data_IF_231373081058
#
_entry.id   IF_231373081058
#
_cell.length_a   1.000
_cell.length_b   1.000
_cell.length_c   1.000
_cell.angle_alpha   90.00
_cell.angle_beta   90.00
_cell.angle_gamma   90.00
#
_symmetry.space_group_name_H-M   'P 1'
#
loop_
_entity.id
_entity.type
_entity.pdbx_description
1 polymer ?
#
# COMPACT_ATOMS: atom_id res chain seq x y z
N UNK A 1 -34.55 42.08 -52.43
CA UNK A 1 -34.59 40.83 -51.84
C UNK A 1 -33.19 40.64 -51.13
N UNK A 2 -32.88 40.92 -49.87
CA UNK A 2 -31.89 40.53 -49.51
C UNK A 2 -32.30 39.29 -47.99
N UNK A 3 -32.02 38.51 -48.17
CA UNK A 3 -31.78 37.69 -47.09
C UNK A 3 -30.81 37.79 -45.71
N UNK A 4 -31.94 37.19 -44.90
CA UNK A 4 -31.05 37.14 -43.65
C UNK A 4 -30.12 36.18 -43.56
N UNK A 5 -28.55 36.55 -43.00
CA UNK A 5 -27.48 35.33 -42.44
C UNK A 5 -28.25 35.07 -41.50
N UNK A 6 -28.50 33.64 -40.99
CA UNK A 6 -28.36 32.99 -39.44
C UNK A 6 -27.37 32.87 -39.59
N UNK A 7 -26.93 33.28 -38.09
CA UNK A 7 -25.15 32.77 -37.80
C UNK A 7 -26.02 31.94 -36.60
N UNK A 8 -25.41 31.03 -37.36
CA UNK A 8 -25.38 29.64 -36.25
C UNK A 8 -24.34 29.47 -35.30
N UNK A 9 -24.33 30.03 -34.02
CA UNK A 9 -23.36 29.77 -32.89
C UNK A 9 -23.08 28.10 -32.20
N UNK A 10 -22.30 27.42 -33.25
CA UNK A 10 -22.09 26.09 -32.79
C UNK A 10 -21.21 26.51 -31.39
N UNK A 11 -22.13 26.70 -30.41
CA UNK A 11 -20.98 26.34 -28.82
C UNK A 11 -20.56 24.87 -29.01
N UNK A 12 -18.93 24.62 -29.23
CA UNK A 12 -18.05 23.78 -29.00
C UNK A 12 -18.23 23.84 -27.23
N UNK A 13 -18.84 22.85 -26.76
CA UNK A 13 -18.69 22.39 -25.49
C UNK A 13 -17.46 21.14 -25.40
N UNK A 14 -16.21 22.35 -25.41
CA UNK A 14 -14.90 21.50 -25.50
C UNK A 14 -14.80 20.40 -23.90
N UNK A 15 -15.22 19.21 -24.25
CA UNK A 15 -14.71 18.61 -23.02
C UNK A 15 -13.65 18.78 -23.23
N UNK A 16 -13.16 19.45 -22.00
CA UNK A 16 -11.79 19.16 -21.39
C UNK A 16 -11.44 17.60 -20.83
N UNK A 17 -10.37 17.47 -21.43
CA UNK A 17 -10.13 15.99 -21.76
C UNK A 17 -9.64 15.96 -20.66
N UNK A 18 -9.79 15.70 -18.80
CA UNK A 18 -9.43 15.32 -18.25
C UNK A 18 -7.57 14.90 -18.22
N UNK A 19 -6.99 15.98 -17.76
CA UNK A 19 -5.40 15.06 -17.57
C UNK A 19 -5.13 14.03 -16.89
N UNK A 20 -4.77 13.01 -17.27
CA UNK A 20 -3.69 12.09 -16.43
C UNK A 20 -2.42 12.48 -16.01
N UNK A 21 -2.37 12.43 -14.83
CA UNK A 21 -1.63 12.18 -14.09
C UNK A 21 -0.95 11.26 -13.26
N UNK A 22 0.49 11.59 -12.91
CA UNK A 22 1.61 10.42 -12.33
C UNK A 22 2.24 11.10 -11.10
N UNK A 23 2.02 9.67 -9.90
CA UNK A 23 2.63 10.12 -8.75
C UNK A 23 3.37 8.53 -8.23
N UNK A 24 4.54 9.24 -7.29
CA UNK A 24 5.34 7.93 -6.95
C UNK A 24 5.20 7.69 -5.78
N UNK A 25 4.76 5.89 -5.40
CA UNK A 25 4.28 5.79 -3.90
C UNK A 25 6.06 4.53 -3.68
N UNK A 26 6.86 5.03 -2.57
CA UNK A 26 7.67 4.75 -1.72
C UNK A 26 7.37 4.82 -0.34
N UNK A 27 8.04 3.46 0.33
CA UNK A 27 8.77 3.13 1.54
C UNK A 27 9.18 2.30 1.56
N UNK A 28 9.40 2.27 3.62
CA UNK A 28 10.39 1.47 3.59
C UNK A 28 11.85 1.35 3.30
N UNK A 29 12.63 1.85 3.22
CA UNK A 29 13.50 2.38 2.32
C UNK A 29 14.87 1.81 3.65
N UNK A 30 14.70 2.02 4.66
CA UNK A 30 15.58 1.55 6.39
C UNK A 30 17.02 1.24 5.35
N UNK A 31 17.49 2.81 5.66
CA UNK A 31 19.45 3.02 4.93
C UNK A 31 20.10 2.38 6.41
N UNK A 32 20.89 1.43 6.11
CA UNK A 32 22.11 0.75 6.89
C UNK A 32 23.21 1.37 7.16
N UNK A 33 23.33 2.48 7.28
CA UNK A 33 24.49 3.26 7.11
C UNK A 33 26.06 2.74 7.71
N UNK A 34 25.98 1.63 8.08
CA UNK A 34 27.07 0.69 8.33
C UNK A 34 27.32 -0.82 7.47
N UNK A 35 26.25 -0.66 6.42
CA UNK A 35 26.96 -1.57 5.30
C UNK A 35 27.99 -1.64 4.82
N UNK A 36 28.85 -2.51 4.64
CA UNK A 36 30.15 -2.86 3.98
C UNK A 36 30.11 -4.09 3.36
N UNK A 37 30.60 -3.92 2.00
CA UNK A 37 31.12 -5.57 1.63
C UNK A 37 32.50 -5.57 2.43
N UNK A 38 32.12 -7.55 3.32
CA UNK A 38 33.43 -7.50 4.10
C UNK A 38 34.03 -9.03 3.74
N UNK A 39 34.76 -9.48 3.99
CA UNK A 39 35.29 -11.02 3.94
C UNK A 39 34.73 -11.55 5.38
N UNK A 40 34.42 -11.21 6.42
CA UNK A 40 34.27 -11.83 7.56
C UNK A 40 32.38 -11.05 7.51
N UNK A 41 31.68 -12.17 7.23
CA UNK A 41 30.36 -12.45 7.29
C UNK A 41 29.28 -11.88 8.17
N UNK A 42 29.83 -11.81 9.72
CA UNK A 42 29.27 -11.31 10.43
C UNK A 42 29.52 -9.48 10.27
N UNK A 43 30.09 -9.45 10.02
CA UNK A 43 30.86 -7.89 9.98
C UNK A 43 30.26 -6.51 8.50
N UNK A 44 29.59 -7.73 7.47
CA UNK A 44 28.54 -6.93 6.90
C UNK A 44 27.60 -5.32 6.96
N UNK A 45 26.39 -5.94 7.96
CA UNK A 45 26.12 -5.03 8.46
C UNK A 45 25.21 -5.18 9.59
N UNK A 46 24.40 -4.61 10.53
CA UNK A 46 24.16 -4.71 11.82
C UNK A 46 23.08 -5.25 11.78
N UNK A 47 22.29 -4.55 10.94
CA UNK A 47 20.84 -5.22 10.14
C UNK A 47 20.18 -6.70 10.46
N UNK A 48 21.70 -7.44 9.80
CA UNK A 48 21.27 -8.73 9.82
C UNK A 48 21.60 -9.66 11.18
N UNK A 49 21.91 -8.47 12.13
CA UNK A 49 21.77 -9.21 13.38
C UNK A 49 22.87 -10.25 13.81
N UNK A 50 23.05 -11.63 14.30
CA UNK A 50 23.44 -12.58 14.18
C UNK A 50 23.66 -13.39 12.68
N UNK A 51 22.95 -13.29 12.13
CA UNK A 51 23.03 -14.63 10.85
C UNK A 51 24.19 -13.80 9.75
N UNK A 52 24.86 -14.90 9.38
CA UNK A 52 26.38 -14.57 8.60
C UNK A 52 25.59 -14.26 7.15
N UNK A 53 26.48 -13.01 6.52
CA UNK A 53 26.13 -12.37 5.41
C UNK A 53 26.98 -12.97 4.36
N UNK A 54 26.94 -13.78 3.47
CA UNK A 54 27.86 -14.78 2.70
C UNK A 54 27.97 -13.74 1.38
N UNK A 55 29.19 -13.35 0.84
CA UNK A 55 29.04 -12.87 -0.55
C UNK A 55 28.57 -12.02 -0.80
N UNK A 56 27.87 -10.74 0.28
CA UNK A 56 27.49 -9.70 0.07
C UNK A 56 27.84 -8.72 -1.44
N UNK A 57 27.05 -8.24 -1.82
CA UNK A 57 27.12 -7.47 -3.27
C UNK A 57 27.64 -5.83 -3.02
N UNK A 58 27.46 -5.02 -3.70
CA UNK A 58 27.53 -3.52 -3.17
C UNK A 58 26.33 -3.04 -2.95
N UNK A 59 24.99 -3.83 -3.65
CA UNK A 59 23.78 -3.44 -4.12
C UNK A 59 23.15 -3.36 -2.85
N UNK A 60 23.25 -4.84 -1.88
CA UNK A 60 23.23 -4.91 -0.77
C UNK A 60 22.77 -6.72 -0.98
N UNK A 61 21.95 -6.79 0.35
CA UNK A 61 22.09 -8.31 0.75
C UNK A 61 20.78 -8.83 1.26
N UNK A 62 19.85 -9.52 0.82
CA UNK A 62 18.50 -9.71 1.73
C UNK A 62 18.46 -9.90 2.70
N UNK A 63 18.99 -10.31 3.28
CA UNK A 63 19.67 -10.14 5.06
C UNK A 63 19.93 -9.05 5.65
N UNK A 64 20.44 -8.17 4.68
CA UNK A 64 20.35 -6.79 5.68
C UNK A 64 19.51 -5.62 4.91
N UNK A 65 19.30 -4.37 5.72
CA UNK A 65 18.60 -3.42 5.30
C UNK A 65 19.83 -2.33 4.31
N UNK A 66 19.17 -1.65 3.35
CA UNK A 66 19.44 -1.36 2.50
C UNK A 66 21.20 -0.04 2.64
N UNK A 67 22.08 -0.49 1.93
CA UNK A 67 23.13 0.71 1.89
C UNK A 67 22.55 1.90 0.97
N UNK A 68 23.41 3.16 1.38
CA UNK A 68 23.26 4.21 0.67
C UNK A 68 23.19 4.09 -0.84
N UNK A 69 24.20 2.95 -1.81
CA UNK A 69 23.77 3.01 -3.07
C UNK A 69 22.87 2.95 -3.40
N UNK A 70 22.33 1.28 -2.93
CA UNK A 70 20.64 1.63 -3.24
C UNK A 70 19.66 1.65 -3.29
N UNK A 71 19.36 2.53 -2.20
CA UNK A 71 18.54 4.18 -1.86
C UNK A 71 18.96 4.80 -2.97
N UNK A 72 20.04 5.36 -3.05
CA UNK A 72 20.62 6.44 -4.33
C UNK A 72 19.38 5.65 -5.56
N UNK A 73 20.54 4.78 -5.88
CA UNK A 73 20.08 4.03 -7.61
C UNK A 73 18.40 3.78 -7.58
N UNK A 74 17.47 4.06 -6.17
CA UNK A 74 16.19 3.47 -6.15
C UNK A 74 15.48 4.66 -6.79
N UNK A 75 16.04 6.02 -6.16
CA UNK A 75 15.88 7.57 -6.24
C UNK A 75 16.00 7.74 -7.53
N UNK A 76 17.48 8.08 -8.11
CA UNK A 76 17.48 7.97 -9.66
C UNK A 76 16.94 7.45 -10.68
N UNK A 77 16.38 6.10 -10.30
CA UNK A 77 15.79 5.02 -11.34
C UNK A 77 14.33 5.28 -11.34
N UNK A 78 13.56 6.33 -10.49
CA UNK A 78 12.71 6.93 -10.25
C UNK A 78 12.39 8.27 -11.44
N UNK A 79 13.48 8.93 -11.15
CA UNK A 79 13.89 10.48 -12.02
C UNK A 79 14.27 9.64 -13.56
N UNK A 80 15.10 8.74 -13.52
CA UNK A 80 14.83 8.17 -15.33
C UNK A 80 13.21 8.09 -15.57
N UNK A 81 12.75 7.26 -14.58
CA UNK A 81 11.50 6.98 -15.29
C UNK A 81 10.03 8.00 -15.54
N UNK A 82 10.26 8.61 -14.63
CA UNK A 82 9.55 9.42 -14.39
C UNK A 82 9.75 10.99 -13.55
N UNK A 83 10.42 11.89 -14.49
CA UNK A 83 11.71 12.75 -13.91
C UNK A 83 10.52 14.04 -13.45
N UNK A 84 8.93 14.16 -13.77
CA UNK A 84 8.34 15.10 -13.64
C UNK A 84 6.70 14.69 -13.15
N UNK A 85 6.84 13.68 -11.38
CA UNK A 85 5.44 13.34 -11.11
C UNK A 85 5.08 14.28 -10.89
N UNK A 86 3.74 14.51 -10.73
CA UNK A 86 2.46 15.60 -9.67
C UNK A 86 3.00 15.98 -8.69
N UNK A 87 3.47 14.81 -7.76
CA UNK A 87 3.78 14.17 -6.53
C UNK A 87 4.47 13.32 -6.27
N UNK A 88 4.82 12.82 -4.88
CA UNK A 88 5.70 11.73 -4.19
C UNK A 88 4.88 11.44 -3.10
N UNK A 89 4.43 10.24 -3.04
CA UNK A 89 4.01 9.48 -1.19
C UNK A 89 5.29 8.92 -0.95
N UNK A 90 5.54 9.48 -0.21
CA UNK A 90 6.78 9.01 1.14
C UNK A 90 5.85 7.95 2.24
N UNK A 91 6.28 6.82 2.29
CA UNK A 91 5.13 6.37 3.96
C UNK A 91 6.38 6.35 5.28
N UNK A 92 7.54 6.82 4.95
CA UNK A 92 8.30 6.43 6.09
C UNK A 92 9.23 5.12 5.91
N UNK A 93 9.70 4.67 7.11
CA UNK A 93 10.43 3.89 8.05
C UNK A 93 12.37 4.00 7.18
N UNK A 94 12.88 5.02 7.65
CA UNK A 94 13.97 5.38 7.13
C UNK A 94 15.76 4.52 7.69
N UNK A 95 15.07 4.00 9.32
CA UNK A 95 16.48 3.71 10.12
C UNK A 95 15.97 2.11 9.57
N UNK A 96 17.20 1.15 10.16
CA UNK A 96 17.63 0.05 10.14
C UNK A 96 17.20 -0.84 11.38
N UNK A 97 16.78 -2.02 11.05
CA UNK A 97 16.38 -2.92 11.99
C UNK A 97 17.47 -3.33 13.18
N UNK A 98 17.89 -2.66 13.75
CA UNK A 98 18.99 -2.99 14.95
C UNK A 98 18.20 -2.83 16.34
N UNK A 99 19.10 -3.29 17.45
CA UNK A 99 18.45 -2.65 18.76
C UNK A 99 18.50 -1.29 19.26
N UNK A 100 17.88 -0.78 19.94
CA UNK A 100 17.54 0.71 20.36
C UNK A 100 18.89 1.48 20.90
N UNK A 101 19.88 0.19 21.38
CA UNK A 101 21.06 0.80 22.26
C UNK A 101 22.19 1.53 20.99
N UNK A 102 21.66 1.01 19.56
CA UNK A 102 22.56 1.15 18.36
C UNK A 102 22.20 1.98 17.64
N UNK A 103 20.64 2.72 18.23
CA UNK A 103 20.39 3.72 17.18
C UNK A 103 19.77 4.83 18.19
N UNK A 104 20.26 5.71 18.23
CA UNK A 104 20.08 7.04 19.20
C UNK A 104 19.42 7.93 18.18
N UNK A 105 18.45 8.68 18.34
CA UNK A 105 17.80 9.55 18.53
C UNK A 105 18.53 10.62 17.37
N UNK A 106 20.23 11.25 17.29
CA UNK A 106 20.12 12.12 16.39
C UNK A 106 20.82 11.21 15.23
N UNK A 107 20.76 9.69 15.41
CA UNK A 107 21.38 9.25 14.02
C UNK A 107 19.95 8.97 13.41
N UNK A 108 18.42 8.51 14.15
CA UNK A 108 17.57 8.70 13.20
C UNK A 108 17.68 9.77 13.04
N UNK A 109 17.42 11.11 13.27
CA UNK A 109 17.31 12.19 12.90
C UNK A 109 17.92 12.79 11.58
N UNK A 110 19.37 12.09 11.51
CA UNK A 110 20.36 12.29 10.48
C UNK A 110 19.74 11.12 8.94
N UNK A 111 19.47 10.03 9.44
CA UNK A 111 19.26 9.74 8.89
C UNK A 111 17.94 10.10 7.96
N UNK A 112 16.89 10.87 8.53
CA UNK A 112 15.95 11.16 8.13
C UNK A 112 16.34 12.04 7.29
N UNK A 113 17.24 13.28 7.79
CA UNK A 113 17.76 14.50 6.86
C UNK A 113 18.62 14.18 5.91
N UNK A 114 18.97 13.08 5.97
CA UNK A 114 19.90 12.40 4.38
C UNK A 114 18.91 12.36 3.58
N UNK A 115 17.91 11.58 3.63
CA UNK A 115 17.01 10.75 2.49
C UNK A 115 15.78 11.84 2.42
N UNK A 116 15.81 12.83 3.35
CA UNK A 116 14.70 13.88 2.59
C UNK A 116 15.59 14.63 1.77
N UNK A 117 17.10 15.00 2.41
CA UNK A 117 18.13 16.05 1.01
C UNK A 117 18.02 15.22 -0.28
N UNK A 118 18.34 13.83 -0.45
CA UNK A 118 18.43 13.27 -1.25
C UNK A 118 17.22 13.13 -2.48
N UNK A 119 16.14 12.98 -1.70
CA UNK A 119 14.91 13.43 -2.08
C UNK A 119 14.48 14.60 -3.02
N UNK A 120 14.55 16.13 -1.59
CA UNK A 120 14.72 17.05 -2.37
C UNK A 120 15.41 17.70 -3.52
N UNK A 121 16.79 16.99 -3.65
CA UNK A 121 17.80 17.46 -4.26
C UNK A 121 17.66 16.77 -6.01
N UNK A 122 16.95 15.82 -5.88
CA UNK A 122 16.92 14.47 -7.15
C UNK A 122 15.19 15.08 -7.75
N UNK A 123 14.42 15.32 -7.25
CA UNK A 123 13.07 16.52 -7.24
C UNK A 123 12.96 17.27 -6.83
N UNK A 124 13.69 18.45 -6.95
CA UNK A 124 13.31 20.04 -6.89
C UNK A 124 11.90 20.40 -7.54
N UNK A 125 10.97 20.66 -6.00
CA UNK A 125 10.09 21.19 -6.69
C UNK A 125 8.81 20.41 -6.14
N UNK A 126 9.10 18.54 -6.11
CA UNK A 126 7.87 17.96 -5.69
C UNK A 126 7.53 17.85 -4.50
N UNK A 127 7.68 18.90 -3.37
CA UNK A 127 7.58 19.28 -2.03
C UNK A 127 6.48 19.54 -1.17
N UNK A 128 5.72 19.18 -0.62
CA UNK A 128 4.29 19.71 0.17
C UNK A 128 2.97 20.31 -0.37
N UNK A 129 2.03 19.44 -0.61
CA UNK A 129 1.24 20.45 -0.50
C UNK A 129 0.16 19.09 0.07
N UNK A 130 -1.03 19.67 1.19
CA UNK A 130 -2.22 19.37 1.81
C UNK A 130 -3.39 19.74 0.75
N UNK A 131 -3.73 20.22 0.10
CA UNK A 131 -4.14 19.89 -1.50
C UNK A 131 -3.69 19.97 -2.58
N UNK A 132 -3.71 18.41 -3.46
CA UNK A 132 -2.56 18.52 -4.58
C UNK A 132 -3.05 19.44 -5.49
N UNK A 133 -1.69 20.17 -6.07
CA UNK A 133 -2.13 21.18 -7.22
C UNK A 133 -2.33 20.48 -9.01
N UNK A 134 -3.54 21.36 -8.94
CA UNK A 134 -4.45 20.37 -9.97
C UNK A 134 -5.29 21.82 -10.58
N UNK A 135 -5.86 21.26 -11.66
CA UNK A 135 -6.43 22.26 -12.08
C UNK A 135 -7.91 22.88 -11.52
N UNK A 136 -8.05 21.39 -11.33
CA UNK A 136 -9.30 21.15 -10.46
C UNK A 136 -9.42 22.00 -9.19
N UNK A 137 -8.08 21.96 -8.52
CA UNK A 137 -7.97 22.31 -6.83
C UNK A 137 -8.60 21.44 -5.72
N UNK A 138 -9.67 20.59 -6.21
CA UNK A 138 -10.87 19.16 -5.52
C UNK A 138 -10.15 18.17 -5.10
N UNK A 139 -8.30 17.73 -4.65
CA UNK A 139 -7.75 17.04 -4.26
C UNK A 139 -6.87 17.00 -3.09
N UNK A 140 -7.09 16.16 -1.98
CA UNK A 140 -6.35 16.13 -0.31
C UNK A 140 -5.52 14.94 -0.55
N UNK A 141 -4.62 15.39 0.02
CA UNK A 141 -3.50 13.82 0.79
C UNK A 141 -3.79 14.51 2.16
N UNK A 142 -4.23 13.31 2.88
CA UNK A 142 -4.65 12.78 4.25
C UNK A 142 -3.15 12.35 4.55
N UNK A 143 -2.37 12.74 5.74
CA UNK A 143 -0.80 12.21 5.84
C UNK A 143 -1.28 11.30 7.69
N UNK A 144 -1.41 10.03 7.93
CA UNK A 144 -1.52 9.61 8.97
C UNK A 144 -0.05 9.27 9.88
N UNK A 145 -0.19 9.45 11.01
CA UNK A 145 0.39 9.02 12.02
C UNK A 145 -0.09 7.61 12.67
N UNK A 146 0.32 6.31 11.83
CA UNK A 146 -0.70 5.42 12.59
C UNK A 146 0.51 4.59 13.05
N UNK A 147 1.35 4.38 13.62
CA UNK A 147 2.09 4.53 14.78
C UNK A 147 1.98 4.34 15.52
N UNK A 148 0.78 5.21 16.31
CA UNK A 148 0.14 5.49 17.37
C UNK A 148 -0.72 5.00 17.34
N UNK A 149 -1.38 3.70 16.71
CA UNK A 149 -2.15 2.33 16.80
C UNK A 149 -1.40 0.86 16.99
N UNK A 150 0.30 0.93 16.39
CA UNK A 150 0.98 -0.10 16.50
C UNK A 150 0.25 -0.43 18.15
N UNK A 151 0.44 -2.04 17.97
CA UNK A 151 -0.13 -3.20 19.63
C UNK A 151 1.89 -2.54 20.14
N UNK A 152 3.00 -2.61 20.17
CA UNK A 152 4.13 -2.42 20.14
C UNK A 152 3.84 -1.07 20.88
N UNK A 153 3.73 -0.27 20.61
CA UNK A 153 3.39 1.55 21.09
C UNK A 153 3.04 1.25 22.42
N UNK A 154 3.92 1.08 23.65
CA UNK A 154 3.27 1.57 24.85
C UNK A 154 2.68 2.80 25.52
N UNK A 155 3.09 4.29 24.59
CA UNK A 155 3.03 5.30 24.85
C UNK A 155 1.05 5.32 24.66
N UNK A 156 0.60 4.70 23.59
CA UNK A 156 -0.76 4.94 23.22
C UNK A 156 -1.33 3.92 24.33
N UNK A 157 -0.91 2.90 24.94
CA UNK A 157 -1.35 1.61 25.49
C UNK A 157 -3.03 1.68 25.68
N UNK A 158 -3.31 2.66 26.91
CA UNK A 158 -4.52 3.23 27.01
C UNK A 158 -5.83 4.13 26.64
N UNK A 159 -5.32 4.99 25.49
CA UNK A 159 -5.79 5.80 24.78
C UNK A 159 -6.71 5.48 23.57
N UNK A 160 -7.84 6.01 23.43
CA UNK A 160 -9.08 5.52 22.88
C UNK A 160 -8.61 6.40 21.49
N UNK A 161 -8.22 7.33 21.32
CA UNK A 161 -7.74 8.93 20.27
C UNK A 161 -6.35 8.92 20.58
N UNK A 162 -5.63 8.64 20.68
CA UNK A 162 -3.91 9.12 20.72
C UNK A 162 -4.16 10.65 19.66
N UNK A 163 -3.94 11.36 20.61
CA UNK A 163 -3.54 12.59 19.31
C UNK A 163 -4.93 13.26 18.77
N UNK A 164 -5.92 12.63 19.35
CA UNK A 164 -7.59 13.35 18.63
C UNK A 164 -7.32 12.99 17.17
N UNK A 165 -6.57 12.05 16.71
CA UNK A 165 -6.54 11.79 15.10
C UNK A 165 -7.36 11.14 14.54
N UNK A 166 -8.35 10.27 15.11
CA UNK A 166 -9.85 9.96 14.53
C UNK A 166 -10.72 10.97 14.58
N UNK A 167 -10.87 11.63 15.31
CA UNK A 167 -11.61 12.53 15.51
C UNK A 167 -11.44 13.60 14.13
N UNK A 168 -10.18 14.11 14.25
CA UNK A 168 -9.54 14.74 13.28
C UNK A 168 -10.00 14.75 11.78
N UNK A 169 -9.46 13.01 11.53
CA UNK A 169 -9.78 12.66 10.22
C UNK A 169 -11.37 12.38 9.95
N UNK A 170 -11.78 12.20 11.14
CA UNK A 170 -13.54 12.28 10.69
C UNK A 170 -13.99 13.68 10.45
N UNK A 171 -13.54 15.08 11.06
CA UNK A 171 -13.66 16.12 10.45
C UNK A 171 -12.91 16.57 9.12
N UNK A 172 -12.02 15.96 9.20
CA UNK A 172 -11.10 16.13 7.51
C UNK A 172 -12.01 15.56 6.81
N UNK A 173 -12.66 14.34 6.91
CA UNK A 173 -13.15 13.98 5.64
C UNK A 173 -14.46 14.08 5.49
N UNK A 174 -15.18 15.00 6.93
CA UNK A 174 -16.66 15.26 6.24
C UNK A 174 -16.62 16.64 5.65
N UNK A 175 -15.52 17.40 5.91
CA UNK A 175 -15.17 18.82 5.35
C UNK A 175 -14.63 18.96 3.80
N UNK A 176 -13.78 17.53 3.76
CA UNK A 176 -13.61 17.11 2.19
C UNK A 176 -14.68 17.03 1.34
N UNK A 177 -16.03 15.95 2.26
CA UNK A 177 -17.53 15.99 1.40
C UNK A 177 -18.47 16.65 1.56
N UNK A 178 -18.47 18.02 2.06
CA UNK A 178 -18.94 19.18 1.59
C UNK A 178 -18.53 19.89 0.87
N UNK A 179 -16.84 20.39 0.54
CA UNK A 179 -16.12 20.76 -0.35
C UNK A 179 -16.23 20.27 -1.84
N UNK A 180 -16.31 18.92 -1.75
CA UNK A 180 -16.58 18.37 -3.04
C UNK A 180 -15.22 17.71 -3.45
N UNK A 181 -14.22 18.06 -2.84
CA UNK A 181 -13.11 17.03 -2.46
C UNK A 181 -12.60 15.45 -2.00
N UNK A 182 -11.94 15.22 -3.20
CA UNK A 182 -11.66 13.95 -3.12
C UNK A 182 -10.63 13.55 -2.60
N UNK A 183 -10.15 12.90 -1.14
CA UNK A 183 -8.75 12.16 -0.67
C UNK A 183 -8.20 11.47 -1.13
N UNK A 184 -7.06 11.24 -0.50
CA UNK A 184 -5.96 10.27 -1.06
C UNK A 184 -5.44 10.42 0.71
N UNK A 185 -5.56 9.24 1.09
CA UNK A 185 -4.95 8.75 2.52
C UNK A 185 -3.78 8.04 2.64
N UNK A 186 -2.90 8.46 3.19
CA UNK A 186 -1.23 7.68 3.46
C UNK A 186 -1.26 7.33 4.91
N UNK A 187 -0.16 6.41 5.39
CA UNK A 187 0.18 6.27 6.32
C UNK A 187 1.39 5.06 6.76
N UNK A 188 1.89 4.74 7.87
CA UNK A 188 2.81 4.21 7.61
C UNK A 188 2.38 2.33 7.81
N UNK A 189 1.94 2.18 9.19
CA UNK A 189 1.54 0.77 9.30
C UNK A 189 -0.26 0.92 8.47
N UNK A 190 -0.44 0.05 8.33
CA UNK A 190 -1.85 -0.82 7.92
C UNK A 190 -3.06 -1.30 9.04
N UNK A 191 -4.24 -0.98 8.63
CA UNK A 191 -4.81 -2.30 9.61
C UNK A 191 -4.99 -3.12 8.84
N UNK A 192 -5.95 -4.37 9.66
CA UNK A 192 -5.54 -5.93 9.01
C UNK A 192 -4.66 -6.40 9.93
N UNK A 193 -4.21 -7.47 8.86
CA UNK A 193 -3.31 -8.68 8.76
C UNK A 193 -2.05 -8.62 8.04
N UNK A 194 -1.27 -9.23 8.31
CA UNK A 194 -0.15 -9.29 7.70
C UNK A 194 -0.05 -11.13 6.68
N UNK A 195 -0.15 -10.77 5.68
CA UNK A 195 -0.56 -11.55 4.80
C UNK A 195 0.86 -13.05 4.70
N UNK A 196 1.74 -12.75 5.32
CA UNK A 196 2.55 -13.75 5.00
C UNK A 196 2.67 -14.65 6.14
N UNK A 197 1.70 -14.31 7.46
CA UNK A 197 1.55 -15.44 8.34
C UNK A 197 0.40 -15.29 9.06
N UNK A 198 -0.31 -15.93 9.74
CA UNK A 198 -1.80 -16.07 10.26
C UNK A 198 -1.87 -15.67 11.29
N UNK A 199 -2.69 -14.55 11.70
CA UNK A 199 -3.55 -13.91 12.82
C UNK A 199 -2.39 -12.84 13.45
N UNK A 200 -1.55 -12.32 12.98
CA UNK A 200 -0.53 -11.06 12.96
C UNK A 200 -0.97 -9.70 12.66
N UNK A 201 -1.87 -9.17 13.24
CA UNK A 201 -2.31 -7.94 12.84
C UNK A 201 -0.96 -6.75 13.66
N UNK A 202 -1.29 -5.31 13.19
CA UNK A 202 -0.17 -4.64 13.47
C UNK A 202 -1.08 -3.74 14.58
N UNK A 203 -1.85 -3.29 14.21
CA UNK A 203 -3.00 -1.83 14.84
C UNK A 203 -3.66 -2.93 16.15
N UNK A 204 -3.31 -2.16 17.51
CA UNK A 204 -4.39 -3.03 18.20
C UNK A 204 -6.25 -2.80 18.43
N UNK A 205 -6.50 -3.80 18.26
CA UNK A 205 -8.20 -4.48 17.80
C UNK A 205 -9.30 -3.21 17.64
N UNK A 206 -9.50 -2.61 18.49
CA UNK A 206 -9.91 -1.12 19.26
C UNK A 206 -9.59 0.09 17.75
N UNK A 207 -8.50 0.14 17.44
CA UNK A 207 -7.99 1.69 16.79
C UNK A 207 -8.57 1.01 15.69
N UNK A 208 -8.06 -0.78 14.96
CA UNK A 208 -8.92 -1.37 14.01
C UNK A 208 -10.19 -1.26 13.44
N UNK A 209 -10.85 -1.19 14.53
CA UNK A 209 -12.28 -0.90 14.63
C UNK A 209 -12.56 0.04 13.83
N UNK A 210 -11.95 1.40 14.93
CA UNK A 210 -12.61 2.51 14.80
C UNK A 210 -12.11 3.14 13.30
N UNK A 211 -10.90 2.93 12.54
CA UNK A 211 -10.45 3.01 11.78
C UNK A 211 -11.64 2.43 10.22
N UNK A 212 -11.91 1.19 10.58
CA UNK A 212 -12.70 0.69 9.46
C UNK A 212 -14.24 1.68 9.64
N UNK A 213 -14.44 1.86 11.07
CA UNK A 213 -15.65 2.62 11.15
C UNK A 213 -15.66 3.97 10.54
N UNK A 214 -14.64 4.44 10.69
CA UNK A 214 -14.64 6.28 9.19
C UNK A 214 -14.03 5.67 8.11
N UNK A 215 -13.58 4.41 7.66
CA UNK A 215 -13.47 4.20 6.17
C UNK A 215 -15.20 3.92 5.39
N UNK A 216 -15.96 3.69 5.84
CA UNK A 216 -17.00 2.93 6.16
C UNK A 216 -18.71 4.28 6.12
N UNK A 217 -18.02 5.29 7.24
CA UNK A 217 -18.85 6.30 6.78
C UNK A 217 -18.26 7.38 6.05
N UNK A 218 -16.90 7.08 5.60
CA UNK A 218 -16.34 7.96 4.41
C UNK A 218 -15.62 7.46 3.35
N UNK A 219 -16.00 6.93 2.94
CA UNK A 219 -15.64 5.81 1.39
C UNK A 219 -16.04 7.03 0.56
N UNK A 220 -16.83 7.35 0.27
CA UNK A 220 -17.36 8.27 -0.69
C UNK A 220 -16.53 9.80 -1.54
N UNK A 221 -15.49 9.79 -0.43
CA UNK A 221 -14.84 10.91 -0.86
C UNK A 221 -13.03 10.60 -0.85
N UNK A 222 -13.08 8.99 -0.57
CA UNK A 222 -11.75 8.85 -0.06
C UNK A 222 -11.19 7.94 -1.68
N UNK A 223 -10.35 8.18 -2.47
CA UNK A 223 -10.34 7.69 -3.86
C UNK A 223 -9.23 6.72 -3.97
N UNK A 224 -8.40 6.71 -2.54
CA UNK A 224 -8.03 5.61 -2.48
C UNK A 224 -7.08 5.44 -0.97
N UNK A 225 -5.80 4.58 -0.71
CA UNK A 225 -5.49 4.27 0.62
C UNK A 225 -3.75 3.93 0.33
N UNK A 226 -3.17 4.25 0.84
CA UNK A 226 -1.45 4.00 0.44
C UNK A 226 -0.89 3.82 1.69
N UNK A 227 -0.55 2.52 2.04
CA UNK A 227 0.52 2.48 3.03
C UNK A 227 1.82 1.55 2.95
N UNK A 228 2.51 1.13 3.90
CA UNK A 228 4.07 0.44 3.46
C UNK A 228 4.11 -0.58 4.82
N UNK A 229 5.48 -0.84 5.65
CA UNK A 229 5.50 -1.59 6.88
C UNK A 229 5.73 -2.80 6.59
N UNK A 230 4.93 -3.45 5.74
CA UNK A 230 5.16 -4.84 5.31
C UNK A 230 6.00 -5.04 4.41
N UNK A 231 6.86 -4.69 3.64
CA UNK A 231 7.73 -4.59 2.95
C UNK A 231 7.44 -5.29 1.56
N UNK A 232 6.18 -5.59 1.12
CA UNK A 232 5.18 -6.96 0.13
C UNK A 232 4.69 -6.17 -0.42
N UNK A 233 4.37 -6.43 -1.97
CA UNK A 233 3.25 -5.77 -2.69
C UNK A 233 2.22 -6.89 -2.24
N UNK A 234 1.22 -5.72 -1.86
CA UNK A 234 -0.61 -6.53 -1.37
C UNK A 234 -1.03 -5.18 -2.15
N UNK A 235 -2.75 -5.77 -1.77
CA UNK A 235 -3.90 -4.45 -1.27
C UNK A 235 -4.61 -5.05 -0.07
N UNK A 236 -5.77 -3.97 0.42
CA UNK A 236 -6.62 -4.43 1.54
C UNK A 236 -7.63 -4.26 0.67
N UNK A 237 -8.91 -4.48 0.59
CA UNK A 237 -10.61 -4.47 0.48
C UNK A 237 -10.86 -3.98 1.28
N UNK A 238 -12.09 -3.08 1.47
CA UNK A 238 -12.66 -2.62 2.08
C UNK A 238 -14.47 -2.63 1.81
N UNK A 239 -15.20 -3.19 2.84
CA UNK A 239 -17.10 -4.18 2.02
C UNK A 239 -17.63 -2.50 3.06
N UNK A 240 -18.95 -2.62 2.35
CA UNK A 240 -20.25 -2.06 3.10
C UNK A 240 -20.88 -3.35 3.71
N UNK A 241 -21.65 -2.62 4.15
CA UNK A 241 -22.68 -3.96 5.58
C UNK A 241 -23.39 -4.90 4.16
N UNK A 242 -23.22 -4.25 2.98
CA UNK A 242 -24.22 -5.30 2.20
C UNK A 242 -23.78 -5.99 1.10
N UNK A 243 -21.71 -5.91 1.67
CA UNK A 243 -20.74 -6.74 0.81
C UNK A 243 -20.21 -5.94 -0.21
N UNK A 244 -21.02 -4.60 -0.58
CA UNK A 244 -20.16 -3.87 -1.57
C UNK A 244 -18.94 -2.82 -1.54
N UNK A 245 -18.30 -3.57 -2.56
CA UNK A 245 -16.65 -3.24 -2.30
C UNK A 245 -16.71 -1.36 -2.32
N UNK A 246 -15.85 -0.95 -0.78
CA UNK A 246 -16.37 0.89 -1.38
C UNK A 246 -15.07 1.24 -0.88
N UNK A 247 -13.66 1.01 -0.63
CA UNK A 247 -12.75 1.44 -1.13
C UNK A 247 -11.65 0.06 -0.64
N UNK A 248 -10.70 0.87 -1.98
CA UNK A 248 -8.88 -0.43 -1.50
C UNK A 248 -7.34 0.02 -0.95
N UNK A 249 -6.45 -0.30 -0.46
CA UNK A 249 -6.00 0.05 0.24
C UNK A 249 -4.50 -0.41 -0.58
N UNK A 250 -3.53 0.12 -1.13
CA UNK A 250 -2.02 -0.61 -1.76
C UNK A 250 -1.21 -0.37 -0.69
N UNK A 251 -0.68 -1.76 -1.00
CA UNK A 251 0.07 -1.75 0.33
C UNK A 251 2.12 -1.69 -0.83
N UNK A 252 2.48 -1.10 -0.67
CA UNK A 252 4.11 -0.38 -1.28
C UNK A 252 5.08 -1.82 -1.34
N UNK A 253 5.32 -2.31 -1.79
CA UNK A 253 6.90 -2.92 -1.22
C UNK A 253 8.08 -1.63 -1.13
N UNK A 254 8.77 -2.49 0.07
CA UNK A 254 9.72 -1.75 0.37
C UNK A 254 11.27 -1.91 -0.40
N UNK A 255 11.91 -0.87 -0.46
CA UNK A 255 13.26 -0.56 -1.00
C UNK A 255 13.88 -1.30 -0.51
N UNK A 256 14.05 -1.42 0.85
CA UNK A 256 15.16 -2.79 1.76
C UNK A 256 14.75 -4.10 1.07
N UNK A 257 15.75 -5.09 0.77
CA UNK A 257 15.54 -6.27 0.42
C UNK A 257 15.21 -7.13 2.29
N UNK A 258 15.56 -6.62 3.21
CA UNK A 258 15.37 -7.15 4.55
C UNK A 258 14.51 -8.59 4.95
N UNK A 259 15.20 -9.29 4.94
CA UNK A 259 14.68 -10.69 5.58
C UNK A 259 14.00 -10.65 6.71
N UNK A 260 12.87 -10.53 6.62
CA UNK A 260 11.90 -10.40 8.10
C UNK A 260 12.32 -11.51 9.42
N UNK A 261 12.36 -10.86 10.52
CA UNK A 261 13.37 -11.95 11.57
C UNK A 261 11.46 -12.09 12.43
N UNK A 262 10.70 -11.81 11.71
CA UNK A 262 8.91 -12.29 12.26
C UNK A 262 9.02 -13.59 12.25
N UNK A 263 8.51 -14.22 13.34
CA UNK A 263 8.78 -15.61 14.08
C UNK A 263 7.68 -16.04 13.36
N UNK A 264 7.89 -17.40 12.77
CA UNK A 264 6.66 -18.04 11.68
C UNK A 264 6.76 -17.50 10.20
N UNK A 265 7.30 -16.68 9.71
CA UNK A 265 7.72 -16.09 8.60
C UNK A 265 9.11 -17.20 8.28
N UNK A 266 9.19 -17.63 6.85
CA UNK A 266 10.09 -18.47 6.26
C UNK A 266 10.16 -17.61 5.00
N UNK A 267 12.04 -17.35 4.73
CA UNK A 267 11.79 -16.60 3.91
C UNK A 267 11.72 -15.29 2.91
N UNK A 268 10.97 -14.41 4.30
CA UNK A 268 9.92 -13.05 4.18
C UNK A 268 11.32 -12.27 3.31
N UNK A 269 11.84 -11.76 2.97
CA UNK A 269 12.86 -11.04 1.94
C UNK A 269 11.81 -10.37 0.59
N UNK A 270 12.36 -9.71 0.10
CA UNK A 270 11.71 -9.29 -1.18
C UNK A 270 12.72 -8.71 -2.22
N UNK A 271 12.89 -8.44 -3.25
CA UNK A 271 13.54 -7.21 -4.44
C UNK A 271 12.98 -5.90 -3.51
N UNK A 272 13.98 -4.97 -4.19
CA UNK A 272 13.64 -3.41 -3.87
C UNK A 272 12.80 -3.18 -4.74
N UNK A 273 11.77 -2.52 -4.19
CA UNK A 273 10.50 -2.17 -5.41
C UNK A 273 10.24 -0.44 -5.14
N UNK A 274 9.82 0.08 -6.42
CA UNK A 274 10.08 1.52 -6.42
C UNK A 274 8.09 1.25 -7.17
N UNK A 275 7.02 2.43 -6.97
CA UNK A 275 5.44 1.98 -7.66
C UNK A 275 5.31 3.73 -8.09
N UNK A 276 4.81 3.32 -9.23
CA UNK A 276 3.74 4.95 -9.82
C UNK A 276 2.68 4.17 -10.28
N UNK A 277 2.02 5.05 -9.61
CA UNK A 277 0.45 5.33 -9.82
C UNK A 277 0.38 6.26 -11.13
N UNK A 278 -0.73 5.70 -12.07
CA UNK A 278 -1.63 6.58 -12.93
C UNK A 278 -2.74 7.01 -12.54
N UNK A 279 -3.70 8.15 -12.38
CA UNK A 279 -4.56 8.51 -11.93
C UNK A 279 -5.33 9.68 -12.62
N UNK A 280 -6.55 9.81 -12.46
CA UNK A 280 -7.59 11.04 -12.94
C UNK A 280 -7.26 12.35 -11.76
N UNK A 281 -6.56 13.40 -12.74
CA UNK A 281 -6.60 14.58 -11.89
C UNK A 281 -7.28 15.55 -11.26
N UNK A 282 -8.86 14.84 -12.26
CA UNK A 282 -10.51 15.83 -11.98
C UNK A 282 -10.65 14.86 -11.04
N UNK A 283 -11.08 13.78 -10.79
CA UNK A 283 -11.60 12.73 -9.44
C UNK A 283 -10.86 11.68 -8.60
N UNK A 284 -9.49 12.07 -8.76
CA UNK A 284 -8.25 11.27 -7.86
C UNK A 284 -8.47 9.55 -8.41
N UNK A 285 -9.68 9.56 -9.45
CA UNK A 285 -9.70 7.57 -9.90
C UNK A 285 -8.71 7.07 -9.99
N UNK A 286 -7.94 6.11 -9.17
CA UNK A 286 -6.94 5.74 -10.01
C UNK A 286 -7.08 5.02 -10.90
N UNK A 287 -6.22 5.06 -12.40
CA UNK A 287 -6.75 4.30 -13.43
C UNK A 287 -5.13 2.92 -13.85
N UNK A 288 -4.17 3.02 -12.95
CA UNK A 288 -3.28 2.09 -12.88
C UNK A 288 -2.09 2.38 -12.26
N UNK A 289 -1.17 1.25 -11.74
CA UNK A 289 -0.29 1.17 -11.04
C UNK A 289 0.75 0.35 -11.40
N UNK A 290 1.96 1.01 -12.03
CA UNK A 290 3.59 -0.22 -12.29
C UNK A 290 4.42 -0.40 -11.28
N UNK A 291 4.41 -1.58 -10.39
CA UNK A 291 5.46 -1.63 -10.20
C UNK A 291 6.65 -1.88 -10.62
N UNK A 292 8.21 -1.41 -10.38
CA UNK A 292 9.47 -1.57 -10.80
C UNK A 292 10.71 -1.89 -9.43
N UNK A 293 11.10 -2.82 -9.67
CA UNK A 293 11.88 -3.58 -9.16
C UNK A 293 13.70 -3.95 -9.85
N UNK A 294 14.54 -4.09 -8.64
CA UNK A 294 15.57 -4.18 -9.14
C UNK A 294 15.89 -5.61 -8.63
N UNK A 295 15.91 -6.71 -9.65
CA UNK A 295 16.51 -8.20 -9.02
C UNK A 295 18.31 -7.81 -8.31
N UNK A 296 17.94 -7.77 -7.02
CA UNK A 296 19.26 -7.62 -6.13
C UNK A 296 20.55 -8.43 -6.30
N UNK A 297 19.91 -9.88 -6.56
CA UNK A 297 21.17 -10.88 -7.16
C UNK A 297 21.62 -10.97 -8.30
N UNK A 298 20.63 -10.45 -9.23
CA UNK A 298 21.60 -10.08 -10.60
C UNK A 298 22.27 -8.88 -10.87
N UNK A 299 21.80 -7.77 -9.94
CA UNK A 299 22.67 -6.41 -10.18
C UNK A 299 23.64 -7.07 -9.41
N UNK A 300 23.94 -7.54 -8.46
CA UNK A 300 25.34 -7.99 -7.47
C UNK A 300 26.39 -8.85 -8.38
N UNK A 301 25.55 -9.43 -9.15
CA UNK A 301 26.17 -10.46 -10.19
C UNK A 301 26.80 -9.84 -11.34
N UNK A 302 26.35 -8.24 -11.96
CA UNK A 302 26.85 -7.74 -12.79
C UNK A 302 27.46 -6.76 -12.23
N UNK A 303 27.21 -6.72 -11.38
CA UNK A 303 27.99 -5.02 -10.65
C UNK A 303 27.42 -3.82 -10.94
N UNK A 304 25.95 -3.72 -11.96
CA UNK A 304 25.08 -2.39 -12.38
C UNK A 304 23.95 -2.51 -11.65
N UNK A 305 23.29 -1.49 -10.98
CA UNK A 305 21.57 -1.65 -11.06
C UNK A 305 20.98 -1.40 -12.53
N UNK A 306 19.89 -2.02 -12.12
CA UNK A 306 18.96 -2.08 -13.92
C UNK A 306 17.28 -2.17 -12.92
N UNK A 307 17.13 -1.30 -12.84
CA UNK A 307 15.82 -1.10 -12.76
C UNK A 307 14.29 -1.33 -13.72
N UNK A 308 13.85 -2.47 -13.56
CA UNK A 308 12.94 -2.66 -14.73
C UNK A 308 11.53 -2.93 -14.06
N UNK A 309 10.12 -2.62 -14.97
CA UNK A 309 9.35 -2.36 -14.76
C UNK A 309 8.68 -4.70 -14.53
N UNK A 310 8.12 -4.20 -13.26
CA UNK A 310 7.79 -6.00 -12.57
C UNK A 310 6.27 -5.98 -13.50
N UNK A 311 5.34 -5.32 -13.37
CA UNK A 311 4.25 -5.71 -13.64
C UNK A 311 3.59 -3.94 -13.87
N UNK A 312 2.93 -3.87 -14.69
CA UNK A 312 1.49 -3.07 -14.62
C UNK A 312 0.10 -3.96 -14.22
N UNK A 313 -0.89 -3.27 -13.36
CA UNK A 313 -1.79 -3.79 -12.67
C UNK A 313 -3.17 -4.25 -13.36
N UNK A 314 -3.50 -3.55 -14.33
CA UNK A 314 -4.44 -3.84 -15.62
C UNK A 314 -4.38 -4.78 -16.66
N UNK A 315 -2.40 -5.11 -16.83
CA UNK A 315 -2.64 -5.96 -17.74
C UNK A 315 -2.63 -7.21 -16.73
N UNK A 316 -1.71 -7.48 -15.58
CA UNK A 316 -2.02 -8.76 -14.57
C UNK A 316 -2.33 -9.19 -14.00
N UNK A 317 -3.62 -8.03 -13.68
CA UNK A 317 -4.95 -9.02 -13.29
C UNK A 317 -6.39 -8.72 -14.20
N UNK A 318 -5.91 -8.49 -15.22
CA UNK A 318 -7.20 -8.41 -17.03
C UNK A 318 -8.08 -7.05 -15.88
N UNK A 319 -7.83 -6.33 -15.75
CA UNK A 319 -9.39 -5.36 -15.29
C UNK A 319 -8.81 -4.08 -15.47
N UNK A 320 -9.91 -2.98 -16.05
CA UNK A 320 -9.54 -1.95 -16.75
C UNK A 320 -9.22 -0.93 -15.66
N UNK A 321 -9.00 -0.69 -14.56
CA UNK A 321 -8.26 0.50 -13.95
C UNK A 321 -8.28 -0.40 -12.34
N UNK A 322 -7.63 1.19 -11.50
CA UNK A 322 -7.26 0.40 -9.74
C UNK A 322 -8.34 0.52 -9.20
N UNK A 323 -9.58 0.75 -9.22
CA UNK A 323 -10.46 0.77 -8.09
C UNK A 323 -11.25 0.04 -8.01
N UNK A 324 -11.97 0.68 -6.71
CA UNK A 324 -12.64 -0.90 -5.77
C UNK A 324 -13.15 -2.27 -6.49
N UNK A 325 -13.59 -1.52 -7.60
CA UNK A 325 -14.49 -2.44 -8.14
C UNK A 325 -13.33 -3.64 -8.86
N UNK A 326 -12.65 -2.96 -9.48
CA UNK A 326 -11.36 -3.54 -10.33
C UNK A 326 -10.75 -4.77 -8.80
N UNK A 327 -10.31 -3.79 -8.19
CA UNK A 327 -9.53 -5.02 -7.21
C UNK A 327 -10.28 -5.91 -6.71
N UNK A 328 -12.41 -5.66 -6.15
CA UNK A 328 -12.59 -7.24 -5.98
C UNK A 328 -12.58 -8.00 -7.15
N UNK A 329 -12.47 -7.62 -8.07
CA UNK A 329 -12.93 -8.35 -9.00
C UNK A 329 -11.23 -9.44 -9.22
N UNK A 330 -9.84 -8.54 -9.12
CA UNK A 330 -8.83 -8.80 -9.04
C UNK A 330 -8.69 -10.05 -8.18
N UNK A 331 -9.10 -9.33 -7.12
CA UNK A 331 -9.07 -10.61 -5.47
C UNK A 331 -10.10 -11.65 -6.10
N UNK A 332 -11.31 -12.15 -6.90
CA UNK A 332 -12.35 -13.00 -7.04
C UNK A 332 -11.18 -13.88 -7.68
N UNK A 333 -9.96 -13.44 -8.53
CA UNK A 333 -9.08 -14.09 -10.10
C UNK A 333 -8.24 -14.68 -8.78
N UNK A 334 -7.55 -14.21 -8.35
CA UNK A 334 -6.38 -14.01 -7.32
C UNK A 334 -6.84 -15.43 -6.39
N UNK A 335 -8.60 -15.45 -6.00
CA UNK A 335 -9.09 -16.70 -4.89
C UNK A 335 -9.05 -17.61 -6.25
N UNK A 336 -9.76 -17.82 -6.72
CA UNK A 336 -10.22 -19.06 -8.02
C UNK A 336 -9.67 -19.22 -8.99
N UNK A 337 -7.95 -18.57 -9.43
CA UNK A 337 -7.40 -19.34 -10.23
C UNK A 337 -6.14 -19.12 -10.11
N UNK A 338 -5.38 -20.74 -9.80
CA UNK A 338 -3.69 -21.15 -9.37
C UNK A 338 -2.77 -19.78 -10.22
N UNK A 339 -3.57 -20.00 -11.62
CA UNK A 339 -2.38 -19.06 -12.45
C UNK A 339 -2.05 -17.53 -11.93
N UNK A 340 -3.26 -17.31 -11.34
CA UNK A 340 -3.41 -15.77 -10.94
C UNK A 340 -2.94 -15.63 -10.05
N UNK A 341 -3.43 -16.90 -8.67
CA UNK A 341 -2.60 -16.57 -7.36
C UNK A 341 -1.38 -16.62 -7.51
N UNK A 342 -0.86 -17.73 -8.06
CA UNK A 342 0.73 -17.67 -8.54
C UNK A 342 1.32 -16.33 -8.42
N UNK A 343 0.70 -15.86 -9.68
CA UNK A 343 1.52 -14.29 -10.65
C UNK A 343 1.22 -13.45 -8.97
N UNK A 344 0.38 -13.68 -8.53
CA UNK A 344 -0.20 -12.43 -7.44
C UNK A 344 1.30 -12.72 -6.49
N UNK A 345 1.37 -13.94 -5.65
CA UNK A 345 2.54 -14.11 -4.96
C UNK A 345 3.86 -14.12 -5.51
N UNK A 346 4.25 -14.25 -6.75
CA UNK A 346 5.56 -13.94 -6.90
C UNK A 346 5.85 -12.38 -6.80
N UNK A 347 4.72 -11.67 -7.03
CA UNK A 347 5.36 -10.04 -7.18
C UNK A 347 4.94 -9.80 -5.85
N UNK A 348 4.34 -10.16 -4.59
CA UNK A 348 4.00 -10.10 -3.34
C UNK A 348 5.53 -9.73 -2.46
N UNK A 349 6.54 -10.84 -3.14
CA UNK A 349 7.43 -10.68 -2.61
C UNK A 349 9.09 -10.22 -3.75
N UNK A 350 8.23 -9.39 -4.65
CA UNK A 350 8.59 -8.56 -5.70
C UNK A 350 9.56 -9.17 -6.24
N UNK A 351 9.42 -10.27 -6.88
CA UNK A 351 9.36 -11.63 -7.94
C UNK A 351 10.86 -12.07 -7.13
N UNK A 352 10.90 -12.10 -5.41
CA UNK A 352 12.01 -12.64 -4.93
C UNK A 352 11.66 -14.41 -4.75
N UNK A 353 10.25 -14.87 -4.58
CA UNK A 353 10.15 -15.69 -3.89
C UNK A 353 9.73 -17.08 -5.17
N UNK A 354 10.72 -17.66 -5.16
CA UNK A 354 10.69 -18.80 -6.56
C UNK A 354 9.71 -20.17 -6.36
N UNK A 355 8.99 -20.07 -4.85
CA UNK A 355 8.05 -21.20 -4.68
C UNK A 355 6.78 -20.95 -4.86
N UNK A 356 6.30 -22.25 -5.55
CA UNK A 356 4.35 -21.75 -5.60
C UNK A 356 3.79 -21.70 -4.16
N UNK A 357 3.11 -21.08 -4.28
CA UNK A 357 1.73 -20.58 -3.24
C UNK A 357 0.88 -21.91 -3.33
N UNK A 358 1.20 -22.74 -1.89
CA UNK A 358 0.09 -24.01 -1.31
C UNK A 358 -1.52 -23.25 -1.25
N UNK A 359 -2.00 -24.31 -0.84
CA UNK A 359 -3.12 -23.84 -0.20
C UNK A 359 -3.52 -23.48 0.77
N UNK A 360 -2.44 -23.22 1.83
CA UNK A 360 -2.64 -22.77 3.30
C UNK A 360 -2.19 -21.29 3.10
N UNK A 361 -0.69 -20.94 1.97
CA UNK A 361 -0.77 -20.01 1.53
C UNK A 361 -1.57 -18.91 1.06
N UNK A 362 -2.63 -19.56 0.11
CA UNK A 362 -3.87 -19.10 -0.88
C UNK A 362 -4.62 -18.15 0.24
N UNK A 363 -5.01 -19.28 1.57
CA UNK A 363 -5.87 -19.08 2.76
C UNK A 363 -5.23 -17.40 3.40
N UNK A 364 -4.14 -17.63 3.57
CA UNK A 364 -3.70 -16.78 4.58
C UNK A 364 -3.80 -15.10 3.64
N UNK A 365 -3.01 -15.21 2.21
CA UNK A 365 -3.07 -14.47 1.62
C UNK A 365 -4.80 -13.68 1.20
N UNK A 366 -5.64 -14.54 0.70
CA UNK A 366 -6.71 -14.34 0.23
C UNK A 366 -7.53 -13.74 1.39
N UNK A 367 -7.23 -14.27 2.91
CA UNK A 367 -8.14 -13.76 3.68
C UNK A 367 -7.14 -12.08 4.31
N UNK A 368 -6.19 -12.11 4.32
CA UNK A 368 -5.97 -10.80 4.65
C UNK A 368 -6.36 -9.90 3.75
N UNK A 369 -6.71 -10.17 2.36
CA UNK A 369 -6.46 -9.33 1.05
C UNK A 369 -8.03 -8.43 1.15
N UNK A 370 -8.90 -9.76 1.85
CA UNK A 370 -10.35 -9.73 1.84
C UNK A 370 -10.86 -8.74 3.31
N UNK A 371 -10.15 -9.61 4.02
CA UNK A 371 -10.83 -9.03 5.82
C UNK A 371 -9.91 -8.56 6.53
N UNK A 372 -10.30 -7.22 6.82
CA UNK A 372 -9.44 -6.38 7.65
C UNK A 372 -10.22 -6.43 9.34
N UNK A 373 -10.66 -7.12 9.10
CA UNK A 373 -11.98 -7.10 10.43
C UNK A 373 -11.10 -8.07 11.53
N UNK A 374 -11.24 -8.06 12.61
CA UNK A 374 -10.80 -9.01 12.92
C UNK A 374 -11.81 -10.41 13.28
N UNK A 375 -12.74 -10.14 13.83
CA UNK A 375 -13.61 -11.52 13.17
C UNK A 375 -14.12 -12.08 12.14
N UNK A 376 -13.58 -11.33 10.63
CA UNK A 376 -14.11 -11.33 9.52
C UNK A 376 -13.20 -12.59 9.23
N UNK A 377 -11.64 -12.24 9.60
CA UNK A 377 -10.73 -12.29 8.84
C UNK A 377 -10.41 -14.05 9.75
N UNK A 378 -10.54 -14.45 11.41
CA UNK A 378 -10.35 -15.30 11.81
C UNK A 378 -11.71 -16.32 11.03
N UNK A 379 -12.42 -15.47 11.03
CA UNK A 379 -13.79 -16.36 9.93
C UNK A 379 -13.32 -16.99 8.84
N UNK A 380 -12.69 -16.34 8.26
CA UNK A 380 -12.28 -16.48 6.95
C UNK A 380 -11.12 -17.59 6.63
N UNK A 381 -10.36 -17.86 7.71
CA UNK A 381 -9.18 -18.53 7.92
C UNK A 381 -10.00 -20.05 8.71
N UNK A 382 -11.04 -19.98 8.80
CA UNK A 382 -11.74 -21.36 9.19
C UNK A 382 -12.69 -21.97 8.15
N UNK A 383 -13.47 -20.78 7.32
CA UNK A 383 -14.12 -21.15 5.95
C UNK A 383 -13.55 -20.27 4.60
N UNK A 384 -12.67 -20.46 3.89
CA UNK A 384 -12.31 -19.58 2.79
C UNK A 384 -13.18 -19.10 1.93
N UNK A 385 -13.86 -20.48 1.60
CA UNK A 385 -15.00 -20.66 0.32
C UNK A 385 -16.41 -19.45 0.13
N UNK A 386 -16.74 -19.06 1.97
CA UNK A 386 -17.65 -18.68 1.64
C UNK A 386 -17.58 -17.16 1.83
N UNK A 387 -17.64 -16.44 1.29
CA UNK A 387 -18.09 -14.77 1.79
C UNK A 387 -19.06 -14.55 1.81
N UNK A 388 -18.35 -13.65 3.36
CA UNK A 388 -19.72 -13.88 4.17
C UNK A 388 -20.85 -12.59 4.41
N UNK A 389 -22.02 -13.49 3.92
CA UNK A 389 -23.16 -12.13 2.93
C UNK A 389 -23.37 -11.82 4.60
N UNK A 390 -24.47 -9.97 5.00
CA UNK A 390 -24.35 -10.35 5.97
C UNK A 390 -25.68 -10.42 6.83
N UNK A 391 -25.50 -10.79 8.32
CA UNK A 391 -26.48 -10.85 9.10
C UNK A 391 -27.94 -10.54 8.90
N UNK A 392 -28.44 -9.48 8.12
CA UNK A 392 -29.74 -9.48 7.57
C UNK A 392 -29.94 -10.34 6.33
N UNK A 393 -29.10 -10.99 5.63
CA UNK A 393 -30.04 -11.56 4.69
C UNK A 393 -30.37 -12.67 5.42
N UNK A 394 -29.41 -13.69 6.56
CA UNK A 394 -30.56 -14.35 7.69
C UNK A 394 -31.51 -13.82 8.44
N UNK A 395 -31.37 -12.99 8.22
CA UNK A 395 -32.82 -12.21 9.46
C UNK A 395 -33.60 -12.35 8.18
N UNK A 396 -33.71 -11.84 7.20
CA UNK A 396 -34.96 -11.59 6.09
C UNK A 396 -35.27 -13.22 5.62
N UNK A 397 -34.37 -13.99 5.59
CA UNK A 397 -34.76 -15.66 5.12
C UNK A 397 -35.39 -16.34 6.56
N UNK A 398 -35.06 -15.90 7.83
CA UNK A 398 -35.64 -16.11 9.18
C UNK A 398 -37.35 -15.64 8.87
N UNK A 399 -37.16 -14.42 8.45
CA UNK A 399 -38.60 -13.88 8.34
C UNK A 399 -39.60 -14.31 7.38
N UNK A 400 -38.73 -14.42 6.33
CA UNK A 400 -40.00 -14.83 4.74
C UNK A 400 -40.58 -16.13 5.50
N UNK A 401 -39.13 -17.17 6.19
CA UNK A 401 -39.87 -18.08 6.59
C UNK A 401 -41.28 -17.97 7.51
N UNK A 402 -40.94 -17.76 9.01
CA UNK A 402 -42.01 -16.97 9.21
C UNK A 402 -43.06 -17.01 9.28
N UNK A 403 -43.00 -15.41 8.03
CA UNK A 403 -44.42 -15.33 7.47
C UNK A 403 -45.10 -16.57 6.11
N UNK A 404 -44.24 -17.97 5.99
CA UNK A 404 -44.96 -18.75 5.20
C UNK A 404 -45.44 -19.69 5.69
N UNK A 405 -44.93 -19.97 7.82
CA UNK A 405 -45.59 -20.58 8.62
C UNK A 405 -46.93 -19.53 9.01
N UNK A 406 -47.05 -18.70 9.09
CA UNK A 406 -48.03 -18.06 9.35
C UNK A 406 -49.46 -17.97 9.00
N UNK A 407 -49.25 -18.05 7.19
CA UNK A 407 -50.08 -18.21 6.12
C UNK A 407 -51.12 -19.45 5.78
N UNK A 408 -50.67 -20.28 6.38
CA UNK A 408 -50.94 -21.98 6.57
C UNK A 408 -51.93 -22.00 7.65
N UNK A 409 -52.33 -21.69 8.50
CA UNK A 409 -53.39 -20.88 9.52
C UNK A 409 -54.33 -20.16 9.21
#
# INVERSE_FOLDING_TARGET
MRLPVLLIFLAHWGVTRAGQGKFWHISDLHLDPDYKVSQDPLQVCPSAGSRPVLNAGPWGDYLCDSPWILINSSIYAMKEIEPKPDFILWTGDDTPHVPDEKLGEAAVLQIMERLSKLIREVFPGAFYSEKLPGPSGAGRIVVLNTNLYYSKNEQTANMADPSQQFQWLDDVLSNASRAGEMVYIIGHVPPGFFEKTRNKAWFREDFNKEYLKLIHKHHRVIAGQFFGHQHLDSFRMFYDDAGAPISVMFLTPGVTPWKTTLAGVVNGANNPGIRMFEYDQSTLSLKDMVTYFLNLSQANEQGTPRWEPEYRLTEAYGVPDAGAGSMHAALGRIASNKDVLQRYYDYNSVSYEPQPCDEACRVEHVCALREVAFDAYAACLRDPGVAHAPCLALLLAALLGLRALLLRW
#
